data_IF_524581159151
#
_entry.id   IF_524581159151
#
_cell.length_a   1.000
_cell.length_b   1.000
_cell.length_c   1.000
_cell.angle_alpha   90.00
_cell.angle_beta   90.00
_cell.angle_gamma   90.00
#
_symmetry.space_group_name_H-M   'P 1'
#
loop_
_entity.id
_entity.type
_entity.pdbx_description
1 polymer ?
#
# COMPACT_ATOMS: atom_id res chain seq x y z
N UNK A 1 9.41 14.04 6.29
CA UNK A 1 9.72 12.75 7.45
C UNK A 1 10.87 13.53 7.71
N UNK A 2 10.84 13.78 9.40
CA UNK A 2 12.15 14.07 10.19
C UNK A 2 13.33 13.06 9.32
N UNK A 3 13.66 12.26 9.46
CA UNK A 3 14.69 11.46 9.07
C UNK A 3 15.17 11.11 7.88
N UNK A 4 15.86 10.78 7.05
CA UNK A 4 15.84 10.16 5.89
C UNK A 4 14.71 8.43 6.15
N UNK A 5 14.21 8.52 5.10
CA UNK A 5 13.14 7.09 5.00
C UNK A 5 13.04 6.54 3.59
N UNK A 6 13.01 5.09 3.46
CA UNK A 6 13.24 4.86 1.84
C UNK A 6 12.14 5.43 0.99
N UNK A 7 11.15 6.29 1.37
CA UNK A 7 10.62 6.72 0.64
C UNK A 7 10.09 8.35 1.44
N UNK A 8 10.22 9.06 0.13
CA UNK A 8 9.88 10.61 1.10
C UNK A 8 8.82 11.32 1.34
N UNK A 9 7.94 10.28 1.02
CA UNK A 9 6.17 10.70 0.99
C UNK A 9 5.42 9.66 1.97
N UNK A 10 4.53 9.64 2.36
CA UNK A 10 3.43 8.80 2.34
C UNK A 10 2.05 9.37 1.30
N UNK A 11 1.68 8.40 0.61
CA UNK A 11 0.73 8.79 -0.68
C UNK A 11 0.12 7.38 -0.38
N UNK A 12 -1.09 8.64 -0.59
CA UNK A 12 -2.46 7.93 -0.61
C UNK A 12 -3.06 8.44 -2.08
N UNK A 13 -3.15 7.22 -2.98
CA UNK A 13 -4.04 7.58 -4.29
C UNK A 13 -4.99 7.07 -4.51
N UNK A 14 -6.19 7.41 -5.00
CA UNK A 14 -7.71 7.33 -5.12
C UNK A 14 -8.64 7.42 -6.45
N UNK A 15 -9.06 6.84 -7.13
CA UNK A 15 -9.86 6.86 -8.35
C UNK A 15 -11.11 5.81 -8.61
N UNK A 16 -12.38 7.04 -8.72
CA UNK A 16 -13.30 6.37 -9.07
C UNK A 16 -13.75 6.24 -10.61
N UNK A 17 -14.33 5.33 -10.91
CA UNK A 17 -15.39 5.86 -12.43
C UNK A 17 -16.84 4.95 -11.76
N UNK A 18 -17.84 5.82 -12.37
CA UNK A 18 -19.12 5.35 -12.38
C UNK A 18 -19.40 5.23 -13.50
N UNK A 19 -20.53 4.06 -14.17
CA UNK A 19 -21.30 4.43 -15.46
C UNK A 19 -22.17 4.06 -15.08
N UNK A 20 -23.16 4.43 -15.31
CA UNK A 20 -24.51 4.38 -15.31
C UNK A 20 -25.31 4.26 -16.73
N UNK A 21 -25.79 3.09 -17.09
CA UNK A 21 -26.84 3.34 -18.88
C UNK A 21 -28.71 2.60 -18.26
N UNK A 22 -28.82 3.23 -19.38
CA UNK A 22 -30.50 2.59 -19.26
C UNK A 22 -30.51 1.91 -20.28
N UNK A 23 -30.47 0.46 -20.17
CA UNK A 23 -30.38 -0.54 -21.48
C UNK A 23 -32.05 -0.44 -21.60
N UNK A 24 -32.63 -0.55 -21.24
CA UNK A 24 -34.01 -0.39 -22.09
C UNK A 24 -34.95 0.84 -21.26
N UNK A 25 -36.17 0.55 -21.32
CA UNK A 25 -37.08 1.87 -20.45
C UNK A 25 -37.12 1.09 -19.05
N UNK A 26 -37.01 0.05 -19.01
CA UNK A 26 -37.42 -0.82 -17.78
C UNK A 26 -36.40 -1.38 -17.00
N UNK A 27 -35.03 -1.34 -17.86
CA UNK A 27 -33.91 -1.59 -16.89
C UNK A 27 -32.45 -0.21 -16.74
N UNK A 28 -32.07 -0.30 -15.85
CA UNK A 28 -30.74 0.03 -15.67
C UNK A 28 -29.39 -0.59 -15.32
N UNK A 29 -28.70 -0.26 -16.00
CA UNK A 29 -27.41 -1.02 -15.07
C UNK A 29 -26.30 0.52 -14.86
N UNK A 30 -25.76 -0.29 -13.53
CA UNK A 30 -24.58 0.60 -12.91
C UNK A 30 -23.53 -0.26 -13.30
N UNK A 31 -22.51 0.08 -13.65
CA UNK A 31 -21.18 -0.53 -12.94
C UNK A 31 -19.94 0.52 -12.36
N UNK A 32 -19.34 0.32 -11.65
CA UNK A 32 -18.70 1.18 -10.48
C UNK A 32 -17.06 0.59 -10.24
N UNK A 33 -16.53 1.13 -10.57
CA UNK A 33 -14.96 1.36 -10.20
C UNK A 33 -14.23 2.00 -9.13
N UNK A 34 -13.89 1.48 -8.02
CA UNK A 34 -12.72 2.12 -7.79
C UNK A 34 -11.36 1.78 -7.38
N UNK A 35 -10.37 2.31 -7.33
CA UNK A 35 -8.63 1.88 -7.58
C UNK A 35 -8.06 2.74 -6.22
N UNK A 36 -7.37 2.06 -5.54
CA UNK A 36 -6.64 2.54 -4.92
C UNK A 36 -4.95 2.20 -4.32
N UNK A 37 -4.38 3.19 -4.31
CA UNK A 37 -2.88 2.85 -3.91
C UNK A 37 -2.70 3.44 -2.66
N UNK A 38 -1.93 2.95 -1.42
CA UNK A 38 -1.43 3.97 -0.20
C UNK A 38 0.19 3.45 -0.69
N UNK A 39 1.07 4.01 -0.10
CA UNK A 39 2.75 3.78 -0.38
C UNK A 39 3.02 4.80 0.98
N UNK A 40 3.96 4.00 1.82
CA UNK A 40 4.87 4.66 2.88
C UNK A 40 5.81 3.33 3.54
N UNK A 41 6.48 4.23 4.49
CA UNK A 41 6.78 3.44 5.09
C UNK A 41 6.99 2.45 6.05
N UNK A 42 7.49 0.98 6.52
CA UNK A 42 7.08 0.44 7.07
C UNK A 42 7.68 0.73 8.44
N UNK A 43 7.01 0.22 9.90
CA UNK A 43 7.52 0.98 11.09
C UNK A 43 7.98 0.01 11.77
N UNK A 44 7.35 -1.40 11.18
CA UNK A 44 8.00 -2.63 11.81
C UNK A 44 9.26 -3.27 11.23
N UNK A 45 9.93 -3.97 12.03
CA UNK A 45 11.15 -5.12 11.11
C UNK A 45 10.93 -6.48 11.24
N UNK A 46 9.33 -7.03 11.91
CA UNK A 46 9.07 -8.11 11.92
C UNK A 46 8.48 -8.47 11.18
N UNK A 47 8.06 -8.23 10.28
CA UNK A 47 6.89 -8.36 8.87
C UNK A 47 5.61 -7.95 9.06
N UNK A 48 5.56 -7.85 10.56
CA UNK A 48 3.77 -7.18 10.61
C UNK A 48 3.76 -6.11 9.74
N UNK A 49 2.29 -5.96 9.32
CA UNK A 49 2.02 -4.46 8.87
C UNK A 49 1.74 -3.65 9.86
N UNK A 50 2.64 -2.13 9.23
CA UNK A 50 2.29 -1.33 10.10
C UNK A 50 3.00 0.09 9.38
N UNK A 51 2.70 1.77 9.16
CA UNK A 51 3.42 1.97 8.34
C UNK A 51 3.46 3.23 9.42
N UNK A 52 4.46 4.77 9.20
CA UNK A 52 4.91 5.77 9.49
C UNK A 52 3.79 6.50 9.32
N UNK A 53 3.12 6.78 9.97
CA UNK A 53 1.77 7.65 9.45
C UNK A 53 2.24 9.07 10.20
N UNK A 54 3.45 9.92 10.79
CA UNK A 54 3.63 11.30 11.15
C UNK A 54 5.08 10.81 11.55
N UNK A 55 5.62 11.93 11.92
CA UNK A 55 6.95 12.36 12.29
C UNK A 55 6.72 11.90 14.02
N UNK A 56 5.69 12.44 14.60
CA UNK A 56 6.25 11.94 16.11
C UNK A 56 6.39 10.55 15.90
N UNK A 57 5.14 9.70 15.35
CA UNK A 57 5.73 8.25 15.34
C UNK A 57 7.06 7.80 15.01
N UNK A 58 7.75 8.57 14.06
CA UNK A 58 9.26 8.57 13.82
C UNK A 58 10.03 9.00 15.08
N UNK A 59 9.57 9.69 15.39
CA UNK A 59 10.80 10.14 17.03
C UNK A 59 10.44 9.26 18.01
N UNK A 60 8.86 8.57 17.99
CA UNK A 60 9.06 7.05 18.65
C UNK A 60 10.21 6.16 18.69
N UNK A 61 10.31 5.65 17.62
CA UNK A 61 10.65 4.41 17.07
C UNK A 61 12.27 4.56 16.68
N UNK A 62 12.58 5.92 17.36
CA UNK A 62 14.22 6.46 17.54
C UNK A 62 14.42 6.54 19.16
N UNK A 63 13.29 6.30 20.20
CA UNK A 63 13.77 6.57 21.55
C UNK A 63 14.61 5.65 22.20
N UNK A 64 15.77 5.74 22.91
CA UNK A 64 16.18 5.27 23.81
C UNK A 64 16.37 3.26 22.66
N UNK A 65 16.94 3.42 21.86
CA UNK A 65 17.58 2.49 21.04
C UNK A 65 18.69 2.05 20.70
N UNK A 66 19.06 0.41 19.72
CA UNK A 66 20.38 0.46 19.54
C UNK A 66 20.32 0.64 18.28
N UNK A 67 21.87 1.26 17.76
CA UNK A 67 22.17 2.12 15.98
C UNK A 67 20.58 3.14 16.40
N UNK A 68 20.60 3.74 16.80
CA UNK A 68 20.01 5.22 16.52
C UNK A 68 20.65 6.11 15.41
N UNK A 69 22.22 5.76 15.99
CA UNK A 69 22.82 6.35 14.84
C UNK A 69 22.77 5.79 13.05
N UNK A 70 22.61 4.82 13.23
CA UNK A 70 22.41 4.26 11.94
C UNK A 70 20.52 4.63 11.04
N UNK A 71 20.10 4.87 12.18
CA UNK A 71 18.26 5.02 11.76
C UNK A 71 18.69 6.56 11.31
N UNK A 72 19.11 6.88 11.98
CA UNK A 72 19.37 9.13 11.31
C UNK A 72 19.94 9.49 9.89
N UNK A 73 20.63 8.06 9.64
CA UNK A 73 21.35 8.54 8.57
C UNK A 73 21.38 7.70 7.36
N UNK A 74 20.56 6.22 7.99
CA UNK A 74 20.36 5.43 6.43
C UNK A 74 19.04 5.48 5.55
N UNK A 75 18.16 5.77 4.77
CA UNK A 75 17.23 5.86 4.16
C UNK A 75 16.77 3.89 4.25
N UNK A 76 17.20 3.00 3.99
CA UNK A 76 16.83 1.63 4.65
C UNK A 76 17.10 0.81 5.55
N UNK A 77 16.66 1.80 6.50
CA UNK A 77 16.44 1.05 7.65
C UNK A 77 15.23 0.15 8.03
N UNK A 78 14.31 0.89 7.55
CA UNK A 78 12.86 0.45 7.33
C UNK A 78 12.42 0.36 6.14
N UNK A 79 11.65 -0.69 5.72
CA UNK A 79 11.30 -1.08 4.36
C UNK A 79 10.41 -0.32 3.60
N UNK A 80 10.18 0.06 2.35
CA UNK A 80 9.20 0.40 1.64
C UNK A 80 8.18 -0.45 1.84
N UNK A 81 7.04 0.00 2.28
CA UNK A 81 5.36 -0.44 2.18
C UNK A 81 4.43 -0.24 0.83
N UNK A 82 3.92 -0.50 0.71
CA UNK A 82 2.74 -0.52 -0.54
C UNK A 82 1.11 -1.06 -0.39
N UNK A 83 0.20 -0.92 -0.78
CA UNK A 83 -1.17 -1.32 -0.38
C UNK A 83 -2.24 -0.75 -1.78
N UNK A 84 -2.68 -2.01 -2.80
CA UNK A 84 -3.11 -1.74 -3.76
C UNK A 84 -4.32 -2.69 -3.49
N UNK A 85 -5.38 -1.74 -3.47
CA UNK A 85 -6.87 -1.70 -2.98
C UNK A 85 -7.93 -1.77 -5.18
N UNK A 86 -8.42 -2.27 -5.27
CA UNK A 86 -9.52 -2.78 -6.34
C UNK A 86 -10.83 -3.16 -6.05
N UNK A 87 -11.83 -2.12 -6.39
CA UNK A 87 -13.45 -2.65 -6.19
C UNK A 87 -13.58 -2.35 -7.47
N UNK A 88 -14.47 -3.43 -7.43
CA UNK A 88 -15.12 -3.36 -9.14
C UNK A 88 -16.91 -3.91 -8.61
N UNK A 89 -18.10 -3.22 -9.21
CA UNK A 89 -19.28 -3.26 -8.68
C UNK A 89 -19.96 -3.41 -10.17
N UNK A 90 -21.18 -4.21 -9.96
CA UNK A 90 -22.13 -3.84 -10.66
C UNK A 90 -23.34 -4.13 -10.26
N UNK A 91 -24.59 -3.39 -10.94
CA UNK A 91 -25.89 -3.48 -10.02
C UNK A 91 -26.63 -3.32 -11.37
N UNK A 92 -27.60 -4.42 -11.50
CA UNK A 92 -28.64 -4.47 -12.71
C UNK A 92 -30.16 -4.02 -12.15
N UNK A 93 -30.52 -3.26 -12.59
CA UNK A 93 -32.20 -2.92 -11.65
C UNK A 93 -33.11 -2.73 -12.80
N UNK A 94 -33.96 -3.81 -12.57
CA UNK A 94 -35.52 -4.16 -13.83
C UNK A 94 -36.38 -3.80 -12.88
N UNK A 95 -37.49 -3.40 -13.57
CA UNK A 95 -38.77 -3.04 -13.22
C UNK A 95 -39.24 -4.16 -14.26
N UNK A 96 -39.83 -5.30 -13.47
CA UNK A 96 -41.27 -6.36 -14.25
C UNK A 96 -42.74 -5.60 -14.64
N UNK A 97 -43.13 -4.75 -13.52
CA UNK A 97 -43.94 -4.41 -13.95
C UNK A 97 -44.25 -3.29 -13.01
N UNK A 98 -45.44 -1.99 -12.74
CA UNK A 98 -45.59 -0.89 -11.92
C UNK A 98 -45.75 -1.17 -10.80
N UNK A 99 -45.51 -2.42 -10.36
CA UNK A 99 -45.49 -2.92 -9.04
C UNK A 99 -44.92 -4.43 -8.94
N UNK A 100 -43.81 -4.26 -9.78
CA UNK A 100 -42.75 -5.60 -9.68
C UNK A 100 -41.14 -5.11 -9.82
N UNK A 101 -40.42 -5.15 -9.17
CA UNK A 101 -39.15 -5.10 -9.25
C UNK A 101 -38.06 -6.08 -8.78
N UNK A 102 -36.74 -6.21 -9.49
CA UNK A 102 -35.70 -6.84 -9.21
C UNK A 102 -34.43 -6.09 -9.32
N UNK A 103 -33.62 -6.41 -7.91
CA UNK A 103 -32.00 -5.69 -8.18
C UNK A 103 -31.04 -6.85 -7.90
N UNK A 104 -30.23 -6.88 -9.22
CA UNK A 104 -28.91 -7.88 -8.72
C UNK A 104 -27.38 -6.97 -8.63
N UNK A 105 -26.69 -7.23 -7.33
CA UNK A 105 -25.70 -6.68 -7.47
C UNK A 105 -24.03 -7.69 -7.57
N UNK A 106 -23.35 -7.71 -8.05
CA UNK A 106 -21.75 -8.09 -7.89
C UNK A 106 -21.09 -7.52 -7.73
N UNK A 107 -20.07 -7.78 -6.84
CA UNK A 107 -18.96 -6.81 -6.22
C UNK A 107 -17.63 -8.13 -6.36
N UNK A 108 -17.05 -7.32 -6.73
CA UNK A 108 -15.32 -8.13 -6.57
C UNK A 108 -14.52 -6.95 -5.89
N UNK A 109 -13.87 -7.24 -4.36
CA UNK A 109 -12.75 -6.53 -4.02
C UNK A 109 -11.83 -7.46 -3.99
N UNK A 110 -10.56 -6.59 -4.11
CA UNK A 110 -9.35 -7.55 -4.04
C UNK A 110 -8.20 -5.73 -3.41
N UNK A 111 -7.38 -6.63 -2.61
CA UNK A 111 -6.11 -5.94 -1.89
C UNK A 111 -4.88 -6.62 -1.90
N UNK A 112 -3.72 -6.02 -2.04
CA UNK A 112 -2.29 -6.46 -2.38
C UNK A 112 -1.41 -5.58 -1.35
N UNK A 113 -1.34 -6.67 -0.60
CA UNK A 113 -0.08 -5.51 -0.23
C UNK A 113 1.52 -6.25 -0.25
N UNK A 114 2.62 -5.64 -0.35
CA UNK A 114 3.83 -5.43 -0.15
C UNK A 114 4.91 -4.90 0.37
N UNK A 115 5.67 -5.24 1.00
CA UNK A 115 6.91 -4.72 1.92
C UNK A 115 8.21 -5.35 1.52
N UNK A 116 8.99 -4.67 0.83
CA UNK A 116 10.25 -5.48 0.37
C UNK A 116 11.45 -4.58 0.74
N UNK A 117 12.61 -5.09 0.86
CA UNK A 117 13.89 -4.13 0.63
C UNK A 117 13.76 -3.06 -0.40
N UNK A 118 14.04 -1.85 0.03
CA UNK A 118 13.84 -1.04 -1.13
C UNK A 118 15.58 -1.15 -2.12
N UNK A 119 15.56 0.20 -3.33
CA UNK A 119 16.52 0.11 -3.94
C UNK A 119 17.55 -0.58 -3.67
N UNK A 120 18.62 -1.70 -4.36
CA UNK A 120 19.92 -1.90 -4.03
C UNK A 120 20.41 -0.91 -4.34
N UNK A 121 21.83 -0.65 -2.91
CA UNK A 121 22.93 0.48 -2.85
C UNK A 121 23.72 0.13 -4.77
N UNK A 122 23.94 1.22 -4.78
CA UNK A 122 24.61 1.70 -6.21
C UNK A 122 26.09 1.44 -5.56
N UNK A 123 27.13 0.17 -5.56
CA UNK A 123 28.80 -0.07 -5.10
C UNK A 123 29.60 1.08 -5.89
N UNK A 124 29.22 1.59 -6.87
CA UNK A 124 30.19 1.91 -8.17
C UNK A 124 30.80 3.20 -7.15
N UNK A 125 32.53 3.53 -7.06
CA UNK A 125 32.94 4.34 -6.61
C UNK A 125 33.13 6.03 -7.45
N UNK A 126 31.47 6.24 -6.99
CA UNK A 126 31.28 7.74 -8.28
C UNK A 126 31.79 8.98 -7.60
N UNK A 127 32.06 8.87 -5.98
CA UNK A 127 32.20 9.84 -5.85
C UNK A 127 33.80 10.44 -4.99
N UNK A 128 34.99 11.04 -5.58
CA UNK A 128 36.34 10.94 -5.14
C UNK A 128 35.88 12.40 -4.15
N UNK A 129 36.96 12.00 -2.68
CA UNK A 129 36.90 12.42 -1.91
C UNK A 129 38.71 12.92 -2.34
N UNK A 130 39.48 14.08 -1.65
CA UNK A 130 40.64 14.51 -2.12
C UNK A 130 41.50 13.37 -2.92
N UNK A 131 42.61 13.50 -2.23
CA UNK A 131 43.43 12.55 -3.69
C UNK A 131 43.43 11.49 -3.44
N UNK A 132 42.47 10.30 -3.49
CA UNK A 132 42.18 9.30 -4.29
C UNK A 132 40.89 8.28 -3.49
N UNK A 133 40.19 9.32 -2.23
CA UNK A 133 39.30 8.12 -1.62
C UNK A 133 38.08 7.94 -2.17
N UNK A 134 37.77 7.07 -3.03
CA UNK A 134 36.11 7.18 -3.68
C UNK A 134 35.38 6.57 -2.81
N UNK A 135 34.17 7.36 -2.60
CA UNK A 135 32.83 6.44 -1.65
C UNK A 135 31.95 5.73 -3.06
N UNK A 136 31.24 4.94 -2.09
CA UNK A 136 29.75 4.48 -3.04
C UNK A 136 28.43 5.31 -2.63
N UNK A 137 27.33 5.23 -2.77
CA UNK A 137 25.96 5.36 -2.40
C UNK A 137 25.71 5.56 -1.16
N UNK A 138 26.53 5.14 0.03
CA UNK A 138 26.43 4.66 1.54
C UNK A 138 26.06 6.30 2.13
N UNK A 139 25.30 6.58 2.99
CA UNK A 139 24.88 5.83 3.57
C UNK A 139 23.03 5.39 3.02
N UNK A 140 22.65 5.40 1.41
CA UNK A 140 21.67 5.31 0.81
C UNK A 140 21.85 3.88 0.13
N UNK A 141 20.45 3.32 0.08
CA UNK A 141 20.40 1.86 -0.93
C UNK A 141 20.31 0.78 0.16
N UNK A 142 19.35 -0.16 0.26
CA UNK A 142 19.99 -1.52 0.85
C UNK A 142 20.93 -2.25 0.49
N UNK A 143 21.96 -2.88 1.44
CA UNK A 143 22.78 -3.79 1.30
C UNK A 143 22.70 -5.32 1.96
N UNK A 144 22.89 -6.50 1.11
CA UNK A 144 22.52 -7.36 2.12
C UNK A 144 23.54 -8.17 2.55
N UNK A 145 24.52 -8.07 2.15
CA UNK A 145 25.90 -8.62 2.39
C UNK A 145 26.45 -8.00 3.37
N UNK A 146 27.12 -7.42 4.67
CA UNK A 146 28.63 -7.02 5.29
C UNK A 146 30.16 -7.60 5.05
N UNK A 147 29.83 -7.50 2.93
CA UNK A 147 31.49 -7.83 2.82
C UNK A 147 32.37 -6.99 3.38
N UNK A 148 33.60 -7.77 3.08
CA UNK A 148 34.83 -6.47 3.85
C UNK A 148 34.98 -5.01 3.78
N UNK A 149 34.17 -4.94 2.32
CA UNK A 149 34.06 -3.53 1.82
C UNK A 149 32.83 -2.36 2.15
N UNK A 150 31.60 -3.17 3.16
CA UNK A 150 30.55 -2.39 3.62
C UNK A 150 31.39 -2.30 5.03
N UNK A 151 32.70 -1.67 5.17
CA UNK A 151 32.81 -1.42 6.32
C UNK A 151 32.01 0.10 6.67
N UNK A 152 31.57 -0.06 7.64
CA UNK A 152 30.67 0.94 8.31
C UNK A 152 31.58 2.45 8.03
N UNK A 153 30.85 3.50 8.61
CA UNK A 153 31.31 5.14 8.72
C UNK A 153 32.68 5.02 9.34
N UNK A 154 33.28 6.34 8.96
CA UNK A 154 34.48 6.67 9.55
C UNK A 154 34.60 6.32 11.18
N UNK A 155 33.32 5.98 11.84
CA UNK A 155 33.34 5.74 13.09
C UNK A 155 32.58 4.36 13.89
N UNK A 156 32.11 3.74 12.48
CA UNK A 156 32.03 2.16 13.26
C UNK A 156 30.47 2.00 12.60
N UNK A 157 29.80 3.16 12.10
CA UNK A 157 28.13 2.87 11.92
C UNK A 157 28.35 1.72 11.01
N UNK A 158 26.81 1.43 11.07
CA UNK A 158 25.97 0.23 10.19
C UNK A 158 25.26 1.26 9.30
N UNK A 159 25.93 0.68 8.05
CA UNK A 159 25.28 2.49 6.70
C UNK A 159 24.48 1.33 6.08
N UNK A 160 23.25 1.13 6.21
CA UNK A 160 22.22 0.30 5.56
C UNK A 160 22.50 -1.40 5.61
N UNK A 161 23.11 -2.43 6.39
CA UNK A 161 23.50 -3.27 5.96
C UNK A 161 22.48 -4.34 7.15
N UNK A 162 22.09 -5.23 6.35
CA UNK A 162 21.31 -6.29 7.04
C UNK A 162 19.99 -5.63 7.95
N UNK A 163 19.52 -4.32 7.50
CA UNK A 163 18.05 -3.87 7.66
C UNK A 163 16.99 -3.62 6.62
N UNK A 164 16.09 -3.45 6.82
CA UNK A 164 15.13 -3.56 6.19
C UNK A 164 14.50 -4.78 6.07
N UNK A 165 14.26 -5.65 7.44
CA UNK A 165 13.76 -6.84 7.47
C UNK A 165 12.33 -7.35 7.46
N UNK A 166 11.90 -6.50 7.03
CA UNK A 166 9.87 -6.73 6.84
C UNK A 166 10.25 -7.29 5.76
N UNK A 167 9.78 -8.26 4.91
CA UNK A 167 9.01 -9.10 3.92
C UNK A 167 7.77 -9.46 4.02
N UNK A 168 6.81 -8.86 3.27
CA UNK A 168 6.00 -9.82 3.21
C UNK A 168 5.17 -9.39 1.60
N UNK A 169 4.24 -10.71 1.33
CA UNK A 169 3.29 -10.08 0.46
C UNK A 169 2.13 -11.03 0.30
N UNK A 170 1.00 -9.95 0.79
CA UNK A 170 -0.38 -10.79 0.96
C UNK A 170 -1.19 -10.70 -0.03
N UNK A 171 -2.11 -10.75 -0.67
CA UNK A 171 -3.25 -11.00 -1.51
C UNK A 171 -4.75 -11.64 -0.98
N UNK A 172 -5.37 -10.46 -0.96
CA UNK A 172 -7.04 -10.90 -0.82
C UNK A 172 -7.89 -10.70 -1.75
N UNK A 173 -8.62 -11.30 -2.13
CA UNK A 173 -9.58 -11.30 -2.85
C UNK A 173 -11.36 -11.65 -2.21
N UNK A 174 -12.18 -10.69 -2.24
CA UNK A 174 -13.50 -11.36 -1.87
C UNK A 174 -14.43 -10.83 -2.93
N UNK A 175 -15.59 -11.44 -2.96
CA UNK A 175 -16.44 -12.15 -3.73
C UNK A 175 -18.24 -11.52 -3.03
N UNK A 176 -18.68 -10.76 -4.05
CA UNK A 176 -20.22 -10.30 -3.14
C UNK A 176 -21.77 -10.47 -3.93
N UNK A 177 -22.79 -11.53 -4.22
CA UNK A 177 -23.20 -11.50 -4.73
C UNK A 177 -24.86 -11.45 -4.21
N UNK A 178 -25.35 -10.57 -4.31
CA UNK A 178 -26.82 -9.82 -4.01
C UNK A 178 -27.90 -10.13 -5.13
N UNK A 179 -29.08 -10.54 -4.64
CA UNK A 179 -30.59 -10.42 -5.51
C UNK A 179 -31.40 -10.27 -4.74
N UNK A 180 -32.24 -9.33 -4.63
CA UNK A 180 -33.33 -8.73 -3.86
C UNK A 180 -34.52 -8.94 -5.16
N UNK A 181 -35.88 -9.28 -4.45
CA UNK A 181 -37.45 -8.75 -4.95
C UNK A 181 -37.87 -8.41 -4.63
N UNK A 182 -38.32 -7.05 -5.57
CA UNK A 182 -39.90 -6.71 -4.31
C UNK A 182 -41.26 -6.80 -5.11
N UNK A 183 -41.87 -6.77 -4.39
CA UNK A 183 -43.82 -7.02 -5.27
C UNK A 183 -44.63 -6.34 -4.25
N UNK A 184 -45.33 -5.48 -4.63
CA UNK A 184 -46.70 -4.66 -4.01
C UNK A 184 -47.51 -5.83 -4.45
N UNK A 185 -48.17 -6.32 -3.57
CA UNK A 185 -49.58 -7.27 -4.37
C UNK A 185 -51.09 -6.49 -3.57
N UNK A 186 -50.90 -5.28 -3.04
CA UNK A 186 -51.88 -4.28 -2.82
C UNK A 186 -51.49 -3.26 -2.14
N UNK A 187 -52.07 -1.90 -2.23
CA UNK A 187 -51.55 -1.08 -1.47
C UNK A 187 -51.25 -0.94 0.11
N UNK A 188 -51.24 -2.43 0.49
CA UNK A 188 -51.23 -2.29 2.39
C UNK A 188 -50.36 -3.54 2.27
N UNK A 189 -50.03 -4.24 1.13
CA UNK A 189 -48.97 -5.33 0.97
C UNK A 189 -47.88 -5.60 0.15
N UNK A 190 -46.78 -5.95 0.65
CA UNK A 190 -45.61 -6.00 0.16
C UNK A 190 -44.66 -7.26 0.48
N UNK A 191 -44.45 -7.90 -0.90
CA UNK A 191 -43.61 -8.83 -0.57
C UNK A 191 -41.88 -9.19 -0.89
N UNK A 192 -41.43 -8.96 -0.06
CA UNK A 192 -39.64 -8.79 -0.35
C UNK A 192 -38.87 -9.95 0.03
N UNK A 193 -38.17 -10.19 -1.07
CA UNK A 193 -37.26 -11.68 -1.05
C UNK A 193 -35.96 -11.29 -1.41
#
# INVERSE_FOLDING_TARGET
YAVPLSRDYYGDYSGTLKVTSDISKTMKLMVEGTVGRNEAVDNQQTGAYGSFGSAGSQGASMNRVSYIDTRLFTTDYWAPNSVNRQIVGAKLSHVLSPSTFYEVIVQRFSSQYSTNPGRIRDTSRTYKFGNNYYLDEAPYGFYPNPGTWSLSSIEGMRMAVGMSNARDSSKVASYLAKFDIVSQLDRYNEFKG
#
